data_IF_045916182252
#
_entry.id   IF_045916182252
#
_cell.length_a   1.000
_cell.length_b   1.000
_cell.length_c   1.000
_cell.angle_alpha   90.00
_cell.angle_beta   90.00
_cell.angle_gamma   90.00
#
_symmetry.space_group_name_H-M   'P 1'
#
loop_
_entity.id
_entity.type
_entity.pdbx_description
1 polymer ?
#
# COMPACT_ATOMS: atom_id res chain seq x y z
N UNK A 1 -12.65 10.25 -9.28
CA UNK A 1 -11.96 8.96 -9.03
C UNK A 1 -11.20 8.76 -7.67
N UNK A 2 -11.45 7.72 -7.03
CA UNK A 2 -10.87 7.60 -6.11
C UNK A 2 -9.26 7.31 -6.11
N UNK A 3 -8.39 7.53 -5.57
CA UNK A 3 -6.91 7.61 -6.02
C UNK A 3 -6.27 6.68 -4.49
N UNK A 4 -5.83 5.39 -4.91
CA UNK A 4 -5.51 4.48 -3.81
C UNK A 4 -4.36 5.38 -2.81
N UNK A 5 -4.34 5.24 -1.23
CA UNK A 5 -3.29 6.46 -1.03
C UNK A 5 -2.07 5.58 -0.45
N UNK A 6 -1.56 4.75 -1.55
CA UNK A 6 -0.72 3.76 -0.37
C UNK A 6 0.86 4.66 -0.38
N UNK A 7 1.35 5.61 -1.07
CA UNK A 7 2.44 6.12 -0.78
C UNK A 7 2.35 7.16 0.24
N UNK A 8 1.01 7.96 0.62
CA UNK A 8 0.76 8.92 2.19
C UNK A 8 0.72 8.01 2.80
N UNK A 9 0.40 6.64 2.89
CA UNK A 9 0.11 5.82 4.33
C UNK A 9 1.30 5.28 4.60
N UNK A 10 2.39 4.86 3.37
CA UNK A 10 3.55 4.52 4.22
C UNK A 10 4.83 5.67 4.32
N UNK A 11 4.40 6.80 3.98
CA UNK A 11 4.68 8.48 4.19
C UNK A 11 4.49 8.56 6.08
N UNK A 12 3.64 8.26 5.31
CA UNK A 12 2.68 8.64 7.41
C UNK A 12 3.25 7.95 8.66
N UNK A 13 3.68 6.20 7.87
CA UNK A 13 4.27 5.32 8.71
C UNK A 13 5.16 5.95 8.97
N UNK A 14 5.73 5.90 8.63
CA UNK A 14 7.42 6.76 8.55
C UNK A 14 7.23 8.18 9.49
N UNK A 15 6.94 8.73 9.41
CA UNK A 15 6.83 10.27 10.20
C UNK A 15 6.07 9.62 11.63
N UNK A 16 5.84 8.77 11.99
CA UNK A 16 5.01 8.18 13.07
C UNK A 16 6.13 7.13 13.90
N UNK A 17 7.05 7.21 12.87
CA UNK A 17 8.44 5.68 13.75
C UNK A 17 8.36 4.58 13.41
N UNK A 18 7.24 4.09 12.32
CA UNK A 18 7.14 3.03 11.86
C UNK A 18 8.17 2.93 10.51
N UNK A 19 8.63 2.34 10.18
CA UNK A 19 9.61 2.44 8.93
C UNK A 19 9.44 1.30 8.13
N UNK A 20 8.30 1.47 7.04
CA UNK A 20 7.43 0.83 5.85
C UNK A 20 8.98 0.42 4.97
N UNK A 21 9.45 -0.73 4.58
CA UNK A 21 9.70 -1.16 3.50
C UNK A 21 9.06 -1.36 2.42
N UNK A 22 9.04 -0.46 1.20
CA UNK A 22 8.58 -0.29 0.03
C UNK A 22 8.83 -2.27 -0.41
N UNK A 23 10.11 -2.54 -0.27
CA UNK A 23 10.32 -4.21 -0.95
C UNK A 23 9.76 -4.88 -0.32
N UNK A 24 9.71 -5.13 1.47
CA UNK A 24 9.07 -5.80 2.17
C UNK A 24 7.48 -5.74 2.15
N UNK A 25 6.77 -4.56 1.93
CA UNK A 25 5.42 -4.59 1.91
C UNK A 25 5.07 -5.38 0.28
N UNK A 26 6.10 -5.24 -0.64
CA UNK A 26 5.47 -5.77 -2.32
C UNK A 26 5.90 -7.53 -1.97
N UNK A 27 6.53 -7.71 -1.39
CA UNK A 27 6.88 -9.55 -1.20
C UNK A 27 5.44 -9.76 -0.07
N UNK A 28 5.12 -8.57 0.23
CA UNK A 28 3.97 -9.27 1.23
C UNK A 28 2.55 -9.46 0.41
N UNK A 29 2.35 -8.44 -0.68
CA UNK A 29 1.25 -8.11 -1.22
C UNK A 29 1.47 -9.16 -2.80
N UNK A 30 2.48 -9.79 -2.73
CA UNK A 30 2.58 -9.79 -3.96
C UNK A 30 3.32 -11.83 -4.32
N UNK A 31 3.11 -12.52 -3.54
CA UNK A 31 4.05 -13.34 -2.95
C UNK A 31 4.63 -14.42 -4.03
N UNK A 32 4.14 -14.43 -4.97
CA UNK A 32 3.87 -15.34 -6.00
C UNK A 32 4.77 -15.04 -7.30
N UNK A 33 4.61 -13.82 -7.07
CA UNK A 33 5.35 -12.65 -8.48
C UNK A 33 6.93 -12.69 -7.98
N UNK A 34 7.61 -12.47 -9.45
CA UNK A 34 9.42 -12.64 -9.38
C UNK A 34 9.25 -10.73 -8.88
N UNK A 35 10.68 -10.36 -8.26
CA UNK A 35 11.21 -9.39 -7.44
C UNK A 35 10.86 -8.22 -8.54
N UNK A 36 11.05 -8.76 -9.91
CA UNK A 36 10.46 -7.30 -10.94
C UNK A 36 9.13 -7.11 -11.15
N UNK A 37 8.53 -8.35 -11.06
CA UNK A 37 7.00 -7.86 -10.75
C UNK A 37 6.16 -7.64 -9.93
N UNK A 38 6.83 -7.79 -9.19
CA UNK A 38 6.67 -7.55 -7.76
C UNK A 38 6.70 -5.65 -7.55
N UNK A 39 8.13 -4.94 -7.98
CA UNK A 39 7.88 -3.76 -8.06
C UNK A 39 7.51 -2.98 -8.88
N UNK A 40 6.73 -3.48 -10.06
CA UNK A 40 6.28 -2.94 -11.14
C UNK A 40 4.51 -2.99 -10.20
N UNK A 41 4.41 -3.97 -9.93
CA UNK A 41 2.72 -4.04 -9.32
C UNK A 41 2.78 -2.90 -8.29
N UNK A 42 4.01 -2.73 -7.40
CA UNK A 42 3.38 -1.89 -6.08
C UNK A 42 4.03 -0.77 -6.98
N UNK A 43 4.58 -0.18 -8.08
CA UNK A 43 4.59 1.10 -8.22
C UNK A 43 2.90 1.56 -8.89
N UNK A 44 2.13 0.32 -9.94
CA UNK A 44 1.27 0.58 -10.05
C UNK A 44 0.16 0.89 -8.86
N UNK A 45 0.22 0.25 -7.80
CA UNK A 45 -0.38 0.64 -6.65
C UNK A 45 -0.61 1.59 -5.65
N UNK A 46 0.96 2.30 -6.14
CA UNK A 46 1.26 3.43 -5.48
C UNK A 46 0.43 4.51 -6.41
N UNK A 47 0.77 4.62 -7.81
CA UNK A 47 0.36 5.55 -8.13
C UNK A 47 -1.25 5.73 -8.78
N UNK A 48 -1.97 4.44 -8.28
CA UNK A 48 -3.25 4.35 -8.43
C UNK A 48 -4.01 3.72 -9.91
N UNK A 49 -3.05 3.20 -10.30
CA UNK A 49 -3.37 2.69 -11.57
C UNK A 49 -4.21 1.64 -11.48
N UNK A 50 -4.11 0.84 -10.41
CA UNK A 50 -4.52 -0.49 -10.31
C UNK A 50 -6.02 -0.39 -10.86
N UNK A 51 -6.71 -1.52 -11.14
CA UNK A 51 -8.11 -0.99 -11.27
C UNK A 51 -8.52 -2.05 -10.16
N UNK A 52 -8.38 -3.29 -9.67
CA UNK A 52 -8.72 -3.94 -8.48
C UNK A 52 -7.87 -3.94 -7.34
N UNK A 53 -8.25 -3.85 -6.27
CA UNK A 53 -7.63 -3.98 -4.94
C UNK A 53 -8.27 -4.99 -4.61
N UNK A 54 -7.40 -5.82 -4.15
CA UNK A 54 -7.55 -7.26 -3.18
C UNK A 54 -8.15 -6.62 -1.73
N UNK A 55 -9.20 -7.23 -0.85
CA UNK A 55 -8.80 -6.99 0.41
C UNK A 55 -8.08 -7.47 1.28
N UNK A 56 -7.60 -8.73 0.52
CA UNK A 56 -5.99 -8.88 1.91
C UNK A 56 -5.19 -8.23 1.46
N UNK A 57 -4.91 -6.87 0.36
CA UNK A 57 -3.85 -6.28 0.47
C UNK A 57 -4.12 -4.75 1.26
N UNK A 58 -5.32 -4.60 1.21
CA UNK A 58 -5.75 -3.65 2.36
C UNK A 58 -5.50 -4.22 4.13
N UNK A 59 -5.97 -5.29 4.58
CA UNK A 59 -5.60 -5.85 5.41
C UNK A 59 -3.99 -5.82 6.06
N UNK A 60 -3.42 -6.54 4.56
CA UNK A 60 -1.71 -6.18 4.94
C UNK A 60 -1.52 -4.78 4.94
N UNK A 61 -1.41 -3.68 4.23
CA UNK A 61 -0.97 -2.66 4.51
C UNK A 61 -1.49 -1.77 5.31
N UNK A 62 -2.74 -2.28 6.05
CA UNK A 62 -3.58 -1.33 7.19
C UNK A 62 -2.36 -2.02 8.57
N UNK A 63 -2.12 -3.52 8.34
CA UNK A 63 -1.57 -3.74 9.36
C UNK A 63 -0.29 -3.03 9.95
N UNK A 64 0.64 -3.05 8.50
CA UNK A 64 2.25 -2.71 8.10
C UNK A 64 2.47 -1.20 8.28
N UNK A 65 1.51 -0.32 7.91
CA UNK A 65 1.47 1.09 7.73
C UNK A 65 -0.02 1.70 9.20
N UNK A 66 -0.13 0.74 10.08
CA UNK A 66 -1.10 1.53 10.74
C UNK A 66 -2.01 2.73 10.13
N UNK A 67 -2.60 2.37 9.36
CA UNK A 67 -3.67 3.32 8.81
C UNK A 67 -4.80 2.65 8.76
N UNK A 68 -5.71 3.31 8.38
CA UNK A 68 -6.73 2.64 8.43
C UNK A 68 -7.76 2.44 6.96
N UNK A 69 -8.32 1.73 6.25
CA UNK A 69 -8.61 1.38 5.09
C UNK A 69 -9.21 2.59 4.80
N UNK A 70 -10.36 3.25 5.39
CA UNK A 70 -10.62 4.70 5.05
C UNK A 70 -10.20 5.61 4.26
N UNK A 71 -8.50 6.00 5.06
CA UNK A 71 -7.61 6.35 4.13
C UNK A 71 -7.18 5.81 3.48
N UNK A 72 -6.71 5.07 3.39
CA UNK A 72 -6.76 3.90 1.65
C UNK A 72 -7.71 4.75 0.36
N UNK A 73 -8.63 4.39 0.61
CA UNK A 73 -9.23 4.42 -0.40
C UNK A 73 -9.75 6.08 -0.18
N UNK A 74 -9.47 7.11 0.65
CA UNK A 74 -9.70 8.65 0.37
C UNK A 74 -11.11 9.03 1.05
N UNK A 75 -11.79 7.95 1.75
CA UNK A 75 -12.84 8.20 2.56
C UNK A 75 -12.73 8.85 4.03
N UNK A 76 -11.30 9.25 4.03
CA UNK A 76 -10.90 10.11 5.77
C UNK A 76 -9.86 10.48 5.34
N UNK A 77 -9.66 11.73 6.30
CA UNK A 77 -7.71 12.32 6.18
C UNK A 77 -7.12 12.16 7.48
N UNK A 78 -7.39 10.76 7.89
CA UNK A 78 -6.84 10.30 9.38
C UNK A 78 -5.82 9.60 9.14
#
# INVERSE_FOLDING_TARGET
MMKFRLNEAMARSQDNGNKVSKKRLAGRLFPGSSEGAQQVNMTNLCNGTTKRIKPEWVTIITEECGCSADFLFGLTND
#
